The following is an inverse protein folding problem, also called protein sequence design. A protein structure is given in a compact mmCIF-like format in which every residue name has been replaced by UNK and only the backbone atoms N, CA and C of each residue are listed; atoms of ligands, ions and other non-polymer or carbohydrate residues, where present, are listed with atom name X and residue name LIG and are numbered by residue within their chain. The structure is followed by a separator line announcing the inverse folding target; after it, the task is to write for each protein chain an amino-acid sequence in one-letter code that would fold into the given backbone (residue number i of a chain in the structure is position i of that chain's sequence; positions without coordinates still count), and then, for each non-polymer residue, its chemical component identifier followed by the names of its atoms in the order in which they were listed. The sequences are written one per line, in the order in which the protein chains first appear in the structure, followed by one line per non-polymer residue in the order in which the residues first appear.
data_IF_647253231111
#
_entry.id   IF_647253231111
#
_cell.length_a   1.000
_cell.length_b   1.000
_cell.length_c   1.000
_cell.angle_alpha   90.00
_cell.angle_beta   90.00
_cell.angle_gamma   90.00
#
_symmetry.space_group_name_H-M   'P 1'
#
loop_
_entity.id
_entity.type
_entity.pdbx_description
1 polymer ?
#
# COMPACT_ATOMS: atom_id res chain seq x y z
N UNK A 1 15.51 53.88 69.88
CA UNK A 1 13.85 53.98 70.32
C UNK A 1 13.38 53.19 69.57
N UNK A 2 13.18 51.91 69.54
CA UNK A 2 12.29 50.86 70.24
C UNK A 2 10.71 51.60 69.77
N UNK A 3 9.85 49.99 69.30
CA UNK A 3 8.61 49.92 69.60
C UNK A 3 7.83 50.30 68.68
N UNK A 4 7.29 49.39 68.13
CA UNK A 4 5.90 48.42 68.49
C UNK A 4 5.59 47.74 67.24
N UNK A 5 5.74 46.59 67.05
CA UNK A 5 4.93 45.74 66.29
C UNK A 5 3.67 45.38 66.41
N UNK A 6 2.62 45.49 65.25
CA UNK A 6 1.14 45.28 65.69
C UNK A 6 1.20 43.76 64.55
N UNK A 7 1.71 42.31 64.92
CA UNK A 7 1.00 40.99 64.40
C UNK A 7 -0.72 41.11 64.35
N UNK A 8 -0.93 40.71 62.66
CA UNK A 8 -2.01 40.40 62.34
C UNK A 8 -1.73 38.83 61.65
N UNK A 9 -2.25 38.06 62.94
CA UNK A 9 -2.26 36.72 62.66
C UNK A 9 -2.84 35.94 61.50
N UNK A 10 -1.75 35.17 60.97
CA UNK A 10 -2.16 34.05 59.56
C UNK A 10 -3.19 33.42 60.16
N UNK A 11 -4.35 32.65 59.75
CA UNK A 11 -4.95 31.03 59.79
C UNK A 11 -4.50 30.25 59.27
N UNK A 12 -3.65 29.08 59.91
CA UNK A 12 -2.90 28.02 59.24
C UNK A 12 -4.43 27.32 58.53
N UNK A 13 -4.14 26.67 57.51
CA UNK A 13 -5.27 25.73 56.99
C UNK A 13 -4.93 24.39 57.71
N UNK A 14 -6.24 23.53 58.18
CA UNK A 14 -6.34 22.73 58.76
C UNK A 14 -6.59 21.74 57.77
N UNK A 15 -5.49 20.51 57.88
CA UNK A 15 -5.66 19.41 57.29
C UNK A 15 -6.38 18.31 57.55
N UNK A 16 -6.92 17.23 56.80
CA UNK A 16 -8.32 17.53 56.55
C UNK A 16 -8.98 16.08 57.43
N UNK A 17 -10.40 16.26 57.59
CA UNK A 17 -11.40 15.48 58.12
C UNK A 17 -11.73 14.34 56.78
N UNK A 18 -11.24 13.06 57.25
CA UNK A 18 -11.44 11.90 56.49
C UNK A 18 -13.16 11.24 56.18
N UNK A 19 -13.73 11.02 55.14
CA UNK A 19 -14.60 9.30 54.93
C UNK A 19 -15.52 10.15 55.49
N UNK A 20 -16.40 10.43 54.36
CA UNK A 20 -18.06 10.12 53.79
C UNK A 20 -17.60 9.17 52.50
N UNK A 21 -17.17 7.95 52.63
CA UNK A 21 -17.76 7.13 51.19
C UNK A 21 -19.05 7.07 50.90
N UNK A 22 -19.78 7.65 50.28
CA UNK A 22 -20.45 7.13 49.00
C UNK A 22 -20.51 7.17 47.69
N UNK A 23 -20.03 6.62 46.73
CA UNK A 23 -20.72 6.24 45.02
C UNK A 23 -21.24 7.25 44.90
N UNK A 24 -19.97 7.66 43.75
CA UNK A 24 -19.77 8.62 42.34
C UNK A 24 -19.68 7.31 41.27
N UNK A 25 -20.18 7.09 40.37
CA UNK A 25 -19.53 6.13 39.33
C UNK A 25 -18.80 6.80 38.71
N UNK A 26 -17.84 6.46 38.76
CA UNK A 26 -16.56 6.63 37.63
C UNK A 26 -16.71 6.83 36.26
N UNK A 27 -16.94 8.33 35.25
CA UNK A 27 -17.17 8.49 34.23
C UNK A 27 -15.75 8.25 33.78
N UNK A 28 -15.22 7.38 33.43
CA UNK A 28 -13.90 6.93 32.72
C UNK A 28 -14.17 6.02 31.78
N UNK A 29 -15.52 6.11 31.14
CA UNK A 29 -15.75 5.22 29.98
C UNK A 29 -16.58 5.68 28.58
N UNK A 30 -15.92 7.01 28.97
CA UNK A 30 -16.12 7.43 26.96
C UNK A 30 -14.55 8.00 26.32
N UNK A 31 -13.85 7.31 26.62
CA UNK A 31 -12.75 8.02 25.55
C UNK A 31 -12.50 6.43 24.71
N UNK A 32 -12.71 6.75 23.37
CA UNK A 32 -11.72 5.90 22.22
C UNK A 32 -10.16 6.18 22.44
N UNK A 33 -9.18 5.07 22.36
CA UNK A 33 -8.54 5.60 22.88
C UNK A 33 -7.67 6.41 21.79
N UNK A 34 -6.77 7.65 21.57
CA UNK A 34 -5.63 7.62 21.07
C UNK A 34 -4.66 7.03 21.22
N UNK A 35 -4.47 6.20 19.70
CA UNK A 35 -3.11 5.53 19.48
C UNK A 35 -2.04 7.02 19.56
N UNK A 36 -1.59 7.34 20.19
CA UNK A 36 -0.18 7.79 20.43
C UNK A 36 0.96 7.30 20.01
N UNK A 37 0.63 7.15 18.30
CA UNK A 37 1.78 6.50 17.36
C UNK A 37 2.01 7.32 16.10
N UNK A 38 2.93 7.86 15.91
CA UNK A 38 3.14 8.28 14.67
C UNK A 38 2.50 7.83 13.26
N UNK A 39 1.38 8.47 12.40
CA UNK A 39 0.59 7.42 11.68
C UNK A 39 1.14 6.93 10.49
N UNK A 40 0.63 5.92 10.28
CA UNK A 40 1.29 4.86 9.04
C UNK A 40 1.72 4.98 7.96
N UNK A 41 0.92 6.26 7.15
CA UNK A 41 1.34 6.62 6.02
C UNK A 41 2.48 6.98 5.93
N UNK A 42 2.99 7.98 6.86
CA UNK A 42 4.58 9.04 6.75
C UNK A 42 5.60 7.79 6.66
N UNK A 43 5.07 6.09 6.79
CA UNK A 43 6.61 5.18 6.28
C UNK A 43 6.15 4.55 4.98
N UNK A 44 5.46 5.09 4.07
CA UNK A 44 5.19 4.69 3.05
C UNK A 44 5.38 5.25 1.08
N UNK A 45 5.86 6.72 1.91
CA UNK A 45 5.97 7.11 0.49
C UNK A 45 8.11 7.69 0.32
N UNK A 46 9.11 6.61 1.01
CA UNK A 46 10.42 6.93 0.73
C UNK A 46 10.98 5.52 -0.12
N UNK A 47 10.06 4.24 -0.48
CA UNK A 47 9.99 3.03 -1.33
C UNK A 47 9.28 2.99 -2.47
N UNK A 48 8.60 3.97 -3.36
CA UNK A 48 8.19 3.65 -4.95
C UNK A 48 8.67 3.98 -5.70
N UNK A 49 9.98 4.41 -5.63
CA UNK A 49 10.91 4.04 -7.16
C UNK A 49 10.33 2.96 -7.99
N UNK A 50 9.71 3.36 -9.16
CA UNK A 50 9.39 2.12 -10.17
C UNK A 50 10.44 1.36 -10.31
N UNK A 51 10.49 -0.05 -9.69
CA UNK A 51 11.69 -1.17 -9.67
C UNK A 51 11.18 -2.43 -10.97
N UNK A 52 9.98 -1.15 -11.67
CA UNK A 52 10.00 -1.86 -13.32
C UNK A 52 10.83 -2.42 -14.40
N UNK A 53 12.03 -1.64 -14.00
CA UNK A 53 13.45 -2.44 -14.78
C UNK A 53 14.04 -2.85 -14.84
N UNK A 54 14.03 -3.13 -13.54
CA UNK A 54 15.35 -4.56 -12.61
C UNK A 54 15.31 -5.73 -13.39
N UNK A 55 15.63 -5.85 -14.64
CA UNK A 55 15.30 -7.32 -15.10
C UNK A 55 16.37 -8.36 -13.92
N UNK A 56 15.70 -9.63 -14.03
CA UNK A 56 16.18 -10.27 -12.92
C UNK A 56 17.57 -10.34 -12.71
N UNK A 57 18.06 -10.74 -12.00
CA UNK A 57 19.83 -10.96 -12.44
C UNK A 57 19.92 -12.45 -13.31
N UNK A 58 19.42 -13.08 -13.65
CA UNK A 58 18.45 -14.13 -14.30
C UNK A 58 18.95 -13.49 -15.68
N UNK A 59 17.73 -13.02 -15.94
CA UNK A 59 17.78 -11.81 -16.98
C UNK A 59 19.15 -11.29 -17.63
N UNK A 60 19.28 -10.63 -16.82
CA UNK A 60 20.58 -9.77 -17.17
C UNK A 60 22.15 -10.78 -17.98
N UNK A 61 22.31 -11.76 -16.50
CA UNK A 61 23.09 -12.93 -17.41
C UNK A 61 23.12 -13.26 -18.68
N UNK A 62 21.71 -13.86 -18.37
CA UNK A 62 21.27 -14.66 -19.89
C UNK A 62 21.56 -13.03 -20.99
N UNK A 63 20.94 -11.97 -21.01
CA UNK A 63 21.68 -11.12 -22.17
C UNK A 63 22.99 -11.13 -22.24
N UNK A 64 24.32 -10.68 -20.92
CA UNK A 64 25.66 -10.95 -21.13
C UNK A 64 26.01 -12.37 -21.89
N UNK A 65 25.09 -13.23 -21.27
CA UNK A 65 25.85 -14.63 -22.47
C UNK A 65 25.36 -14.52 -23.87
N UNK A 66 24.20 -14.30 -24.05
CA UNK A 66 23.74 -14.78 -25.82
C UNK A 66 24.85 -13.42 -26.15
N UNK A 67 24.97 -11.98 -25.63
CA UNK A 67 25.99 -11.12 -26.32
C UNK A 67 27.79 -11.47 -26.55
N UNK A 68 27.89 -12.40 -25.49
CA UNK A 68 29.13 -12.82 -25.63
C UNK A 68 29.26 -14.13 -26.60
N UNK A 69 28.14 -14.99 -26.35
CA UNK A 69 28.03 -15.92 -27.57
C UNK A 69 27.94 -15.77 -29.12
N UNK A 70 27.17 -14.45 -29.20
CA UNK A 70 27.08 -13.72 -30.44
C UNK A 70 28.00 -12.97 -30.99
N UNK A 71 29.57 -12.21 -30.11
CA UNK A 71 30.70 -12.41 -30.15
C UNK A 71 31.25 -12.97 -30.99
N UNK A 72 31.42 -14.93 -29.88
CA UNK A 72 32.00 -15.88 -30.10
C UNK A 72 31.34 -16.21 -31.66
N UNK A 73 30.15 -16.36 -31.93
CA UNK A 73 29.65 -16.45 -33.41
C UNK A 73 29.91 -15.72 -34.63
N UNK A 74 30.01 -14.25 -34.20
CA UNK A 74 30.81 -13.47 -35.48
C UNK A 74 32.51 -13.85 -35.75
N UNK A 75 33.22 -13.66 -34.46
CA UNK A 75 34.66 -13.81 -34.69
C UNK A 75 34.83 -15.53 -35.25
N UNK A 76 34.05 -16.22 -35.11
CA UNK A 76 33.73 -17.59 -35.70
C UNK A 76 33.79 -17.70 -37.17
N UNK A 77 32.66 -17.02 -37.66
CA UNK A 77 31.96 -16.54 -39.12
C UNK A 77 33.25 -15.51 -40.02
N UNK A 78 34.02 -15.15 -39.17
CA UNK A 78 35.24 -14.11 -39.72
C UNK A 78 36.22 -14.96 -40.10
N UNK A 79 36.30 -16.26 -38.82
CA UNK A 79 37.55 -16.87 -39.46
C UNK A 79 37.12 -17.68 -40.12
N UNK A 80 36.08 -18.16 -40.65
CA UNK A 80 35.37 -18.93 -42.17
C UNK A 80 35.90 -17.96 -43.01
N UNK A 81 35.35 -16.98 -43.20
CA UNK A 81 35.65 -15.78 -44.36
C UNK A 81 36.86 -15.82 -44.73
N UNK A 82 37.18 -16.10 -43.44
CA UNK A 82 38.81 -15.31 -43.68
C UNK A 82 39.83 -16.89 -44.06
N UNK A 83 39.37 -18.10 -43.25
CA UNK A 83 39.55 -19.50 -44.24
C UNK A 83 39.17 -19.54 -45.65
N UNK A 84 38.07 -19.80 -45.96
CA UNK A 84 37.72 -19.69 -47.39
C UNK A 84 38.38 -18.51 -48.30
N UNK A 85 38.58 -17.42 -47.86
CA UNK A 85 39.52 -16.83 -48.42
C UNK A 85 41.05 -17.01 -48.82
N UNK A 86 41.17 -17.65 -47.94
CA UNK A 86 43.09 -18.36 -47.78
C UNK A 86 42.80 -19.81 -48.95
N UNK A 87 41.52 -20.11 -48.58
CA UNK A 87 41.87 -21.51 -49.45
C UNK A 87 41.81 -21.01 -51.22
N UNK A 88 40.25 -20.24 -51.08
CA UNK A 88 39.97 -19.48 -52.56
C UNK A 88 41.38 -18.85 -53.06
N UNK A 89 42.47 -18.19 -52.20
CA UNK A 89 43.82 -17.67 -52.76
C UNK A 89 44.51 -18.35 -52.97
N UNK A 90 44.78 -19.70 -52.46
CA UNK A 90 45.20 -20.83 -52.22
C UNK A 90 45.71 -21.37 -53.56
N UNK A 91 44.00 -21.84 -54.31
CA UNK A 91 43.87 -22.53 -55.40
C UNK A 91 43.99 -21.47 -56.58
N UNK A 92 43.64 -20.38 -56.58
CA UNK A 92 43.84 -19.72 -57.27
C UNK A 92 45.77 -19.28 -57.78
N UNK A 93 46.62 -19.35 -56.85
CA UNK A 93 47.72 -20.10 -57.29
C UNK A 93 48.26 -21.24 -58.37
N UNK A 94 48.32 -20.90 -59.82
CA UNK A 94 48.23 -21.96 -60.90
C UNK A 94 49.58 -23.38 -60.64
N UNK A 95 48.99 -24.02 -60.51
CA UNK A 95 49.77 -25.04 -60.77
C UNK A 95 49.96 -25.42 -62.29
N UNK A 96 51.06 -25.65 -62.90
CA UNK A 96 51.41 -25.72 -64.33
C UNK A 96 50.26 -26.44 -65.08
N UNK A 97 49.42 -26.20 -65.61
CA UNK A 97 48.66 -26.69 -66.87
C UNK A 97 48.42 -25.54 -67.99
N UNK A 98 48.97 -25.74 -69.56
CA UNK A 98 47.99 -24.73 -70.28
C UNK A 98 47.24 -24.70 -70.83
N UNK A 99 46.13 -24.18 -71.29
CA UNK A 99 45.07 -23.78 -72.37
C UNK A 99 43.46 -23.28 -70.85
N UNK A 100 42.48 -22.44 -71.30
CA UNK A 100 42.76 -21.51 -72.70
C UNK A 100 41.80 -19.94 -72.01
N UNK A 101 42.60 -19.03 -72.02
CA UNK A 101 42.87 -17.66 -71.58
C UNK A 101 41.05 -16.94 -71.47
N UNK A 102 40.19 -17.38 -72.14
CA UNK A 102 38.67 -16.83 -72.25
C UNK A 102 37.87 -17.19 -71.38
N UNK A 103 38.15 -18.48 -70.66
CA UNK A 103 36.79 -18.93 -70.10
C UNK A 103 36.77 -18.23 -68.32
N UNK A 104 38.34 -18.04 -67.99
CA UNK A 104 39.12 -18.37 -66.67
C UNK A 104 38.28 -16.73 -66.29
N UNK A 105 39.03 -15.92 -67.80
CA UNK A 105 38.55 -14.44 -67.38
C UNK A 105 37.13 -13.71 -67.35
N UNK A 106 36.64 -14.49 -67.58
CA UNK A 106 34.82 -14.62 -68.06
C UNK A 106 34.44 -14.62 -66.29
N UNK A 107 34.75 -15.97 -66.30
CA UNK A 107 34.39 -16.61 -64.49
C UNK A 107 34.66 -15.04 -63.19
N UNK A 108 35.89 -14.54 -64.09
CA UNK A 108 36.84 -14.41 -62.53
C UNK A 108 35.83 -12.68 -62.28
N UNK A 109 35.37 -12.58 -63.68
CA UNK A 109 34.62 -11.05 -63.81
C UNK A 109 33.43 -11.13 -63.11
N UNK A 110 32.85 -12.23 -63.10
CA UNK A 110 31.59 -12.85 -62.25
C UNK A 110 31.65 -12.86 -61.20
N UNK A 111 32.50 -13.07 -60.61
CA UNK A 111 32.97 -13.67 -58.95
C UNK A 111 33.50 -12.25 -58.26
N UNK A 112 34.29 -11.54 -59.27
CA UNK A 112 34.54 -10.55 -58.87
C UNK A 112 33.54 -9.35 -58.79
N UNK A 113 32.04 -9.59 -59.06
CA UNK A 113 30.70 -8.73 -59.53
C UNK A 113 30.42 -8.93 -58.05
N UNK A 114 29.84 -10.32 -58.29
CA UNK A 114 29.40 -10.94 -56.71
C UNK A 114 29.79 -10.56 -55.42
N UNK A 115 31.13 -10.60 -55.59
CA UNK A 115 31.58 -9.73 -53.63
C UNK A 115 31.91 -8.75 -53.64
N UNK A 116 31.66 -7.96 -54.82
CA UNK A 116 31.10 -6.26 -54.59
C UNK A 116 30.04 -6.07 -54.33
N UNK A 117 28.99 -6.63 -54.85
CA UNK A 117 27.51 -7.18 -54.31
C UNK A 117 27.10 -7.41 -53.12
N UNK A 118 27.97 -8.43 -52.42
CA UNK A 118 28.19 -8.86 -51.28
C UNK A 118 28.27 -7.98 -50.09
N UNK A 119 29.69 -7.41 -50.32
CA UNK A 119 30.22 -6.36 -49.88
C UNK A 119 29.57 -4.77 -49.12
N UNK A 120 28.83 -4.79 -50.97
CA UNK A 120 27.70 -3.65 -50.46
C UNK A 120 26.29 -3.97 -50.10
N UNK A 121 26.21 -5.11 -50.28
CA UNK A 121 24.64 -5.90 -49.30
C UNK A 121 25.14 -5.74 -47.68
N UNK A 122 26.00 -6.44 -47.38
CA UNK A 122 26.95 -5.99 -45.97
C UNK A 122 26.99 -4.80 -45.59
N UNK A 123 27.38 -3.94 -46.18
CA UNK A 123 27.83 -2.36 -45.94
C UNK A 123 26.24 -1.49 -45.59
N UNK A 124 25.37 -2.27 -46.21
CA UNK A 124 24.29 -1.59 -46.36
C UNK A 124 23.13 -2.09 -44.98
N UNK A 125 23.49 -3.69 -44.65
CA UNK A 125 22.75 -4.08 -43.46
C UNK A 125 23.36 -3.27 -42.24
N UNK A 126 24.99 -3.33 -42.54
CA UNK A 126 25.62 -2.74 -41.57
C UNK A 126 25.09 -1.44 -40.86
N UNK A 127 25.03 -0.08 -42.34
CA UNK A 127 24.16 1.10 -41.98
C UNK A 127 22.96 1.16 -41.45
N UNK A 128 21.97 0.07 -41.82
CA UNK A 128 20.64 -0.24 -41.07
C UNK A 128 20.59 -0.72 -39.95
N UNK A 129 21.57 -1.28 -39.49
CA UNK A 129 21.79 -2.13 -37.87
C UNK A 129 22.12 -0.87 -37.07
N UNK A 130 23.27 0.23 -37.84
CA UNK A 130 23.49 1.27 -37.00
C UNK A 130 22.09 2.52 -36.60
N UNK A 131 21.53 2.87 -37.71
CA UNK A 131 20.01 3.23 -37.98
C UNK A 131 19.46 2.79 -37.04
N UNK A 132 19.13 1.70 -37.07
CA UNK A 132 18.19 0.85 -35.88
C UNK A 132 18.35 1.31 -34.46
N UNK A 133 19.90 1.27 -34.40
CA UNK A 133 20.90 1.13 -32.68
C UNK A 133 20.64 2.49 -32.36
N UNK A 134 20.64 3.38 -33.30
CA UNK A 134 20.72 5.09 -33.10
C UNK A 134 18.95 5.56 -32.85
N UNK A 135 18.36 4.96 -33.51
CA UNK A 135 16.30 5.08 -33.31
C UNK A 135 16.17 4.83 -32.01
N UNK A 136 16.39 3.60 -31.84
CA UNK A 136 16.65 2.96 -30.41
C UNK A 136 16.98 3.63 -29.16
N UNK A 137 18.58 3.93 -29.15
CA UNK A 137 18.73 5.08 -28.58
C UNK A 137 18.01 6.41 -28.37
N UNK A 138 17.69 6.59 -29.37
CA UNK A 138 16.52 7.93 -29.05
C UNK A 138 15.49 7.61 -28.37
N UNK A 139 14.83 6.65 -28.88
CA UNK A 139 13.56 6.62 -28.19
C UNK A 139 13.96 6.20 -26.38
N UNK A 140 15.03 5.33 -26.26
CA UNK A 140 15.53 5.03 -24.61
C UNK A 140 15.50 6.48 -24.19
N UNK A 141 16.24 7.23 -24.51
CA UNK A 141 16.03 8.67 -24.58
C UNK A 141 14.90 9.82 -23.92
N UNK A 142 14.24 9.19 -24.68
CA UNK A 142 12.46 10.28 -24.61
C UNK A 142 12.34 9.43 -23.88
N UNK A 143 12.08 7.84 -23.06
CA UNK A 143 11.54 7.10 -22.61
C UNK A 143 12.09 7.38 -21.24
N UNK A 144 13.12 8.03 -21.06
CA UNK A 144 13.95 8.53 -20.08
C UNK A 144 13.84 9.87 -19.08
N UNK A 145 13.53 10.57 -20.18
CA UNK A 145 13.06 12.06 -20.17
C UNK A 145 12.04 12.44 -19.61
N UNK A 146 10.64 11.52 -20.08
CA UNK A 146 9.32 11.47 -19.78
C UNK A 146 9.39 10.70 -18.31
N UNK A 147 9.96 9.62 -18.18
CA UNK A 147 10.25 9.31 -16.91
C UNK A 147 10.99 10.19 -15.63
N UNK A 148 11.62 11.10 -16.10
CA UNK A 148 12.20 12.06 -15.18
C UNK A 148 11.37 13.18 -15.07
N UNK A 149 10.57 13.38 -15.78
CA UNK A 149 9.32 14.69 -15.71
C UNK A 149 8.33 14.42 -15.00
N UNK A 150 8.09 12.95 -15.41
CA UNK A 150 7.10 12.07 -14.35
C UNK A 150 6.97 12.02 -12.79
N UNK A 151 8.52 11.57 -12.74
CA UNK A 151 9.32 11.70 -11.76
C UNK A 151 9.05 13.06 -10.54
N UNK A 152 9.73 14.28 -11.40
CA UNK A 152 9.18 15.59 -10.93
C UNK A 152 7.59 15.92 -10.55
N UNK A 153 6.76 15.49 -11.31
CA UNK A 153 5.30 15.96 -11.24
C UNK A 153 4.97 15.05 -10.04
N UNK A 154 5.07 13.75 -9.46
CA UNK A 154 4.92 12.98 -8.06
C UNK A 154 5.98 13.57 -7.25
N UNK A 155 6.83 14.01 -7.59
CA UNK A 155 7.36 14.65 -6.33
C UNK A 155 6.97 15.98 -6.17
N UNK A 156 6.43 17.09 -6.91
CA UNK A 156 5.92 18.12 -6.61
C UNK A 156 4.16 17.83 -5.51
N UNK A 157 3.43 16.28 -6.44
CA UNK A 157 2.62 16.61 -5.82
C UNK A 157 2.79 15.78 -4.29
N UNK A 158 3.37 14.97 -3.73
CA UNK A 158 3.79 14.23 -2.63
C UNK A 158 4.00 16.01 -1.98
N UNK A 159 4.90 16.74 -1.95
CA UNK A 159 5.25 18.25 -1.58
C UNK A 159 3.87 18.56 -1.41
N UNK A 160 3.13 18.78 -2.25
CA UNK A 160 1.67 19.29 -1.66
C UNK A 160 0.90 18.81 -0.59
N UNK A 161 0.89 17.34 -0.62
CA UNK A 161 -0.48 16.19 0.11
C UNK A 161 0.86 16.50 1.62
N UNK A 162 2.20 16.38 1.73
CA UNK A 162 2.58 16.57 2.83
C UNK A 162 2.16 18.25 3.52
N UNK A 163 1.98 19.22 2.91
CA UNK A 163 1.77 20.55 3.44
C UNK A 163 0.28 20.53 3.69
N UNK A 164 -0.11 19.87 2.83
CA UNK A 164 -1.89 19.52 3.33
C UNK A 164 -2.04 18.99 4.36
N UNK A 165 -1.50 17.95 4.82
CA UNK A 165 -1.09 17.31 5.94
C UNK A 165 -0.83 18.31 6.94
N UNK A 166 0.36 18.85 6.93
CA UNK A 166 0.90 19.51 7.93
C UNK A 166 -0.49 20.19 8.32
N UNK A 167 -0.99 21.20 7.64
CA UNK A 167 -2.22 21.91 7.76
C UNK A 167 -3.67 21.54 8.55
N UNK A 168 -3.72 19.78 8.22
CA UNK A 168 -4.50 19.15 8.69
C UNK A 168 -4.42 18.81 10.26
N UNK A 169 -3.11 18.70 10.24
CA UNK A 169 -2.51 18.37 12.08
C UNK A 169 -2.96 19.72 12.61
N UNK A 170 -2.20 20.60 12.30
CA UNK A 170 -2.48 21.96 12.71
C UNK A 170 -3.84 21.97 13.65
N UNK A 171 -4.55 22.24 12.56
CA UNK A 171 -6.08 22.65 12.46
C UNK A 171 -6.49 21.80 13.65
N UNK A 172 -6.38 20.28 13.98
CA UNK A 172 -6.87 19.36 15.17
C UNK A 172 -6.03 19.77 16.47
N UNK A 173 -5.20 20.03 15.97
CA UNK A 173 -4.57 20.75 17.32
C UNK A 173 -5.01 22.03 17.79
N UNK A 174 -5.80 22.89 16.86
CA UNK A 174 -6.65 24.09 17.28
C UNK A 174 -7.72 23.69 17.58
N UNK A 175 -8.43 23.18 16.98
CA UNK A 175 -9.50 22.39 17.31
C UNK A 175 -9.76 21.58 18.82
N UNK A 176 -9.03 20.82 19.45
CA UNK A 176 -8.33 19.99 20.56
C UNK A 176 -8.32 21.29 21.99
N UNK A 177 -7.43 22.35 21.42
CA UNK A 177 -7.58 23.67 22.05
C UNK A 177 -8.50 23.67 22.63
N UNK A 178 -9.12 24.74 21.50
CA UNK A 178 -10.80 25.47 21.65
C UNK A 178 -11.51 24.09 22.24
N UNK A 179 -11.58 22.99 22.29
CA UNK A 179 -12.78 22.05 22.73
C UNK A 179 -12.42 22.34 24.22
N UNK A 180 -10.74 22.44 25.05
CA UNK A 180 -10.71 22.53 26.34
C UNK A 180 -10.79 23.69 26.60
N UNK A 181 -10.59 24.82 25.77
CA UNK A 181 -11.18 25.74 26.61
C UNK A 181 -12.84 26.20 26.93
N UNK A 182 -13.36 25.67 25.92
CA UNK A 182 -15.33 25.13 25.78
C UNK A 182 -15.48 24.41 27.39
N UNK A 183 -14.33 23.76 27.82
CA UNK A 183 -14.31 22.60 28.86
C UNK A 183 -14.88 23.60 30.01
N UNK A 184 -13.39 24.25 30.14
CA UNK A 184 -12.56 25.62 31.12
C UNK A 184 -14.55 26.08 31.50
N UNK A 185 -14.65 27.09 30.42
CA UNK A 185 -15.53 27.99 30.48
C UNK A 185 -16.98 27.43 30.87
N UNK A 186 -17.27 26.42 30.31
CA UNK A 186 -18.50 25.42 30.76
C UNK A 186 -18.38 25.03 32.34
N UNK A 187 -17.51 24.33 32.88
CA UNK A 187 -16.69 24.40 34.42
C UNK A 187 -17.15 25.68 35.41
N UNK A 188 -16.78 26.80 34.46
CA UNK A 188 -17.40 28.04 35.04
C UNK A 188 -18.60 28.71 35.30
N UNK A 189 -19.15 28.06 34.10
CA UNK A 189 -20.49 28.43 34.29
C UNK A 189 -21.27 27.63 35.41
N UNK A 190 -20.79 26.44 35.34
CA UNK A 190 -21.88 25.12 36.26
C UNK A 190 -21.43 25.63 38.03
N UNK A 191 -20.43 26.27 37.72
CA UNK A 191 -19.57 26.83 39.74
C UNK A 191 -20.52 28.26 39.44
N UNK A 192 -21.04 29.58 38.62
CA UNK A 192 -21.78 29.91 38.63
C UNK A 192 -23.00 30.14 38.87
N UNK A 193 -24.07 29.11 38.62
CA UNK A 193 -24.71 28.36 38.58
C UNK A 193 -24.81 28.10 39.60
N UNK A 194 -24.58 27.23 40.41
CA UNK A 194 -24.29 26.71 41.30
C UNK A 194 -24.39 27.70 42.87
N UNK A 195 -23.25 28.88 42.67
CA UNK A 195 -23.35 29.84 43.27
C UNK A 195 -24.54 30.66 43.58
N UNK A 196 -25.30 30.62 42.31
CA UNK A 196 -26.54 31.51 42.34
C UNK A 196 -27.53 30.72 42.64
N UNK A 197 -27.66 29.11 42.57
CA UNK A 197 -28.37 28.71 43.24
C UNK A 197 -28.70 28.49 44.83
N UNK A 198 -27.24 28.33 45.42
CA UNK A 198 -26.77 28.62 46.89
C UNK A 198 -27.22 30.23 47.39
N UNK A 199 -26.97 31.07 46.30
CA UNK A 199 -27.44 32.34 47.33
C UNK A 199 -28.97 32.80 47.40
N UNK A 200 -29.49 32.14 46.30
CA UNK A 200 -31.71 31.85 46.48
C UNK A 200 -31.76 31.25 47.38
N UNK A 201 -31.32 29.82 47.92
CA UNK A 201 -31.25 29.09 49.14
C UNK A 201 -31.33 29.96 50.23
N UNK A 202 -29.85 30.32 50.18
CA UNK A 202 -29.30 31.12 51.50
C UNK A 202 -30.55 32.64 51.95
N UNK A 203 -31.21 33.05 50.55
CA UNK A 203 -32.03 34.20 50.72
C UNK A 203 -33.89 33.60 50.56
N UNK A 204 -33.68 32.39 50.55
CA UNK A 204 -35.61 31.90 51.07
C UNK A 204 -35.42 31.79 52.15
N UNK A 205 -34.40 31.20 52.84
CA UNK A 205 -34.24 30.65 54.06
C UNK A 205 -33.98 32.09 55.39
N UNK A 206 -33.52 33.19 54.95
CA UNK A 206 -33.32 34.15 55.60
C UNK A 206 -34.69 34.83 54.98
N UNK A 207 -35.67 35.13 55.75
CA UNK A 207 -36.96 36.02 55.77
C UNK A 207 -37.02 36.98 55.49
N UNK A 208 -37.20 36.98 53.24
CA UNK A 208 -38.75 38.51 53.26
C UNK A 208 -37.80 39.58 52.41
N UNK A 209 -36.64 39.84 51.72
CA UNK A 209 -36.56 40.79 51.15
C UNK A 209 -36.41 40.84 50.07
N UNK A 210 -37.25 41.96 49.25
CA UNK A 210 -37.48 42.23 47.57
C UNK A 210 -36.90 42.78 46.53
N UNK A 211 -35.90 43.79 47.42
CA UNK A 211 -34.55 43.84 46.60
C UNK A 211 -33.11 43.20 46.22
N UNK A 212 -33.05 42.35 47.13
CA UNK A 212 -31.94 40.96 46.91
C UNK A 212 -32.40 40.55 45.18
N UNK A 213 -33.87 39.91 45.84
CA UNK A 213 -34.55 39.18 44.82
C UNK A 213 -34.49 39.82 42.68
N UNK A 214 -34.19 41.01 42.97
CA UNK A 214 -34.87 41.68 41.96
C UNK A 214 -33.34 42.36 40.79
N UNK A 215 -32.12 42.35 42.61
CA UNK A 215 -30.52 42.12 41.36
C UNK A 215 -30.33 40.87 41.50
N UNK A 216 -30.34 39.57 41.80
CA UNK A 216 -30.27 38.64 41.16
C UNK A 216 -31.12 37.98 39.80
N UNK A 217 -32.00 38.62 39.86
CA UNK A 217 -33.11 38.35 38.70
C UNK A 217 -32.18 39.17 37.55
N UNK A 218 -31.91 40.54 37.67
CA UNK A 218 -31.19 41.11 36.89
C UNK A 218 -29.76 40.16 36.23
N UNK A 219 -29.04 40.19 37.18
CA UNK A 219 -27.99 39.52 36.92
C UNK A 219 -28.06 38.26 36.18
N UNK A 220 -28.94 37.52 36.68
CA UNK A 220 -29.30 35.70 35.76
C UNK A 220 -30.16 36.38 34.16
N UNK A 221 -30.26 37.40 34.33
CA UNK A 221 -31.06 38.06 32.94
C UNK A 221 -30.13 38.58 31.67
N UNK A 222 -29.07 39.03 32.57
CA UNK A 222 -27.83 39.58 31.55
C UNK A 222 -26.51 38.35 31.55
N UNK A 223 -27.07 37.23 32.69
CA UNK A 223 -26.09 36.11 31.83
C UNK A 223 -26.77 34.89 31.23
N UNK A 224 -28.08 35.05 31.30
CA UNK A 224 -28.67 34.28 29.90
C UNK A 224 -28.36 34.80 28.70
N UNK A 225 -28.42 36.63 28.39
CA UNK A 225 -28.17 37.16 27.35
C UNK A 225 -26.68 36.77 27.45
N UNK A 226 -26.27 37.19 27.87
CA UNK A 226 -24.85 36.85 27.32
C UNK A 226 -24.25 35.51 26.73
N UNK A 227 -24.67 34.81 28.02
CA UNK A 227 -24.80 32.71 26.82
C UNK A 227 -25.53 32.89 25.58
N UNK A 228 -26.63 33.32 25.38
CA UNK A 228 -27.61 33.72 24.23
C UNK A 228 -26.42 33.73 23.15
N UNK A 229 -25.85 35.24 23.70
CA UNK A 229 -24.78 35.50 22.44
C UNK A 229 -23.55 34.99 22.15
N UNK A 230 -23.38 34.20 23.62
CA UNK A 230 -21.92 33.12 22.79
C UNK A 230 -22.25 31.96 22.20
N UNK A 231 -23.57 31.62 22.69
CA UNK A 231 -24.02 30.28 21.77
C UNK A 231 -24.07 30.66 20.09
N UNK A 232 -24.81 32.06 19.71
CA UNK A 232 -25.27 32.24 18.68
C UNK A 232 -23.65 32.83 17.87
N UNK A 233 -22.71 33.16 18.87
CA UNK A 233 -21.35 33.08 18.04
C UNK A 233 -20.88 31.89 17.29
N UNK A 234 -20.60 31.38 18.43
CA UNK A 234 -20.04 29.65 18.13
C UNK A 234 -20.54 29.23 17.04
N UNK A 235 -22.27 29.20 17.20
CA UNK A 235 -23.22 28.59 15.35
C UNK A 235 -22.73 29.80 14.45
N UNK A 236 -22.54 31.02 14.24
CA UNK A 236 -21.96 31.65 13.23
C UNK A 236 -20.46 30.84 13.30
N UNK A 237 -19.79 30.93 14.17
CA UNK A 237 -18.30 30.15 13.35
C UNK A 237 -18.62 29.11 13.22
N UNK A 238 -19.23 28.05 13.77
CA UNK A 238 -19.22 26.81 12.93
C UNK A 238 -19.26 26.76 11.51
N UNK A 239 -20.96 28.03 11.27
CA UNK A 239 -21.38 27.76 9.76
C UNK A 239 -20.19 28.52 8.92
N UNK A 240 -19.56 29.56 9.76
CA UNK A 240 -18.42 29.69 8.62
C UNK A 240 -17.57 28.82 8.33
N UNK A 241 -17.13 28.08 9.31
CA UNK A 241 -15.81 26.95 8.80
C UNK A 241 -16.90 25.72 8.00
N UNK A 242 -18.16 25.57 8.48
CA UNK A 242 -19.04 24.42 7.69
C UNK A 242 -18.61 25.11 6.41
N UNK A 243 -19.00 26.35 5.81
CA UNK A 243 -19.30 27.06 4.40
C UNK A 243 -17.70 26.99 3.78
N UNK A 244 -16.63 27.13 4.54
CA UNK A 244 -15.61 26.77 4.25
C UNK A 244 -15.10 25.60 3.74
N UNK A 245 -15.71 24.87 4.81
CA UNK A 245 -15.04 23.45 3.69
C UNK A 245 -15.97 22.97 3.05
N UNK A 246 -17.07 23.12 2.70
CA UNK A 246 -17.84 23.21 1.36
C UNK A 246 -16.99 23.52 0.56
N UNK A 247 -16.29 24.87 0.46
CA UNK A 247 -15.89 25.64 -0.56
C UNK A 247 -14.53 25.03 -0.78
N UNK A 248 -13.62 24.68 0.23
CA UNK A 248 -12.40 23.21 -0.15
C UNK A 248 -12.79 22.19 -1.02
N UNK A 249 -14.17 21.88 -0.50
CA UNK A 249 -14.97 20.21 -1.03
C UNK A 249 -14.96 20.33 -2.22
N UNK A 250 -15.50 21.35 -3.11
CA UNK A 250 -15.86 21.77 -4.24
C UNK A 250 -14.84 22.33 -5.03
N UNK A 251 -13.56 23.07 -4.29
CA UNK A 251 -12.29 23.42 -5.45
C UNK A 251 -11.45 22.21 -5.55
N UNK A 252 -11.82 21.12 -4.52
CA UNK A 252 -11.21 19.47 -4.96
C UNK A 252 -11.78 19.21 -5.59
N UNK A 253 -13.24 19.23 -6.02
CA UNK A 253 -13.90 18.16 -6.80
C UNK A 253 -13.54 18.97 -8.19
N UNK A 254 -13.06 20.17 -8.12
CA UNK A 254 -12.91 20.94 -9.61
C UNK A 254 -11.62 20.72 -10.20
N UNK A 255 -10.80 20.65 -8.98
CA UNK A 255 -9.07 20.18 -9.79
C UNK A 255 -9.58 18.86 -10.10
N UNK A 256 -9.93 18.11 -9.55
CA UNK A 256 -10.00 16.37 -9.67
C UNK A 256 -10.55 16.72 -10.97
N UNK A 257 -11.76 17.22 -11.10
CA UNK A 257 -12.15 16.80 -12.91
C UNK A 257 -11.19 18.05 -14.02
N UNK A 258 -10.70 18.75 -13.48
CA UNK A 258 -9.28 19.68 -13.95
C UNK A 258 -8.44 18.15 -14.24
N UNK A 259 -7.70 17.38 -14.03
CA UNK A 259 -7.01 16.77 -13.73
C UNK A 259 -7.41 15.74 -14.62
N UNK A 260 -8.61 15.13 -14.54
CA UNK A 260 -9.40 14.06 -15.37
C UNK A 260 -9.47 14.48 -17.00
N UNK A 261 -9.87 15.95 -16.80
CA UNK A 261 -9.78 16.60 -18.13
C UNK A 261 -8.44 16.79 -18.65
N UNK A 262 -7.32 16.69 -18.44
CA UNK A 262 -6.07 16.84 -18.52
C UNK A 262 -5.44 15.84 -19.04
N UNK A 263 -5.54 14.44 -18.32
CA UNK A 263 -5.32 13.01 -18.54
C UNK A 263 -5.98 12.79 -20.06
N UNK A 264 -7.72 13.39 -19.81
CA UNK A 264 -8.26 12.80 -21.37
C UNK A 264 -7.83 13.78 -22.50
N UNK A 265 -7.29 14.38 -22.49
CA UNK A 265 -6.72 15.06 -23.25
C UNK A 265 -5.24 15.02 -23.82
N UNK A 266 -4.58 14.52 -23.23
CA UNK A 266 -3.09 13.80 -23.38
C UNK A 266 -3.57 12.28 -23.58
N UNK A 267 -4.52 11.60 -23.23
CA UNK A 267 -4.65 10.01 -24.02
C UNK A 267 -5.38 10.40 -25.44
N UNK A 268 -6.06 11.39 -25.37
CA UNK A 268 -6.49 11.42 -26.73
C UNK A 268 -5.54 12.42 -27.77
N UNK A 269 -4.77 12.95 -27.34
CA UNK A 269 -3.10 13.67 -28.32
C UNK A 269 -2.21 12.14 -28.30
N UNK A 270 -2.06 11.26 -27.35
CA UNK A 270 -1.16 10.02 -27.57
C UNK A 270 -1.67 8.72 -28.75
N UNK A 271 -3.00 9.16 -29.31
CA UNK A 271 -3.46 8.71 -30.77
C UNK A 271 -3.78 9.46 -31.54
N UNK A 272 -2.47 9.30 -32.52
CA UNK A 272 -2.82 9.99 -34.25
C UNK A 272 -1.80 8.85 -35.45
N UNK A 273 -1.85 7.78 -34.92
CA UNK A 273 -1.81 6.80 -35.48
C UNK A 273 -1.84 5.23 -35.78
N UNK A 274 -3.10 4.81 -36.54
CA UNK A 274 -3.30 3.10 -36.66
C UNK A 274 -2.81 2.38 -35.70
N UNK A 275 -3.62 1.47 -35.06
CA UNK A 275 -4.18 -0.29 -34.64
C UNK A 275 -3.65 -0.87 -33.63
N UNK A 276 -4.10 -2.13 -33.24
CA UNK A 276 -5.26 -2.28 -32.75
C UNK A 276 -5.31 -2.70 -31.11
N UNK A 277 -6.42 -1.93 -30.64
CA UNK A 277 -6.67 -2.01 -28.98
C UNK A 277 -7.24 -3.26 -28.47
N UNK A 278 -6.11 -3.79 -27.78
CA UNK A 278 -6.28 -4.74 -27.06
C UNK A 278 -7.88 -4.55 -26.14
N UNK A 279 -8.83 -5.57 -26.07
CA UNK A 279 -9.82 -4.89 -25.52
C UNK A 279 -9.59 -6.24 -23.91
N UNK A 280 -9.48 -4.38 -23.06
CA UNK A 280 -10.10 -5.40 -21.98
C UNK A 280 -11.46 -5.14 -21.12
N UNK A 281 -12.35 -5.70 -22.29
CA UNK A 281 -13.23 -6.08 -21.99
C UNK A 281 -13.43 -6.78 -20.45
N UNK A 282 -14.57 -5.98 -19.95
CA UNK A 282 -14.97 -6.30 -18.32
C UNK A 282 -15.97 -7.62 -18.65
N UNK A 283 -15.58 -8.96 -18.01
CA UNK A 283 -15.82 -10.19 -17.81
C UNK A 283 -16.52 -10.12 -16.58
N UNK A 284 -17.98 -9.57 -16.35
CA UNK A 284 -18.61 -10.16 -14.98
C UNK A 284 -17.98 -11.63 -14.42
N UNK A 285 -17.05 -11.77 -13.44
CA UNK A 285 -17.33 -12.80 -12.59
C UNK A 285 -18.54 -13.21 -12.29
N UNK A 286 -18.89 -13.89 -12.88
CA UNK A 286 -20.09 -15.38 -12.54
C UNK A 286 -19.35 -16.21 -11.75
N UNK A 287 -19.53 -16.81 -10.45
CA UNK A 287 -19.07 -17.85 -9.70
C UNK A 287 -20.05 -19.18 -9.92
N UNK A 288 -20.02 -20.21 -10.56
CA UNK A 288 -20.23 -21.51 -10.39
C UNK A 288 -19.13 -23.01 -10.29
N UNK A 289 -18.89 -23.35 -9.09
CA UNK A 289 -17.46 -23.67 -8.55
C UNK A 289 -18.00 -25.54 -8.70
N UNK A 290 -17.44 -26.50 -9.75
CA UNK A 290 -17.38 -27.57 -9.77
C UNK A 290 -16.71 -28.69 -10.83
N UNK A 291 -15.90 -29.98 -10.33
CA UNK A 291 -15.31 -30.53 -9.00
C UNK A 291 -14.41 -30.86 -9.62
N UNK A 292 -13.29 -30.79 -8.50
CA UNK A 292 -11.78 -31.33 -8.35
C UNK A 292 -11.77 -32.98 -8.81
N UNK A 293 -10.78 -33.13 -9.36
CA UNK A 293 -10.47 -34.38 -9.96
C UNK A 293 -9.10 -34.31 -8.93
N UNK A 294 -8.95 -35.39 -7.94
CA UNK A 294 -7.99 -35.95 -6.83
C UNK A 294 -6.43 -35.94 -7.50
N UNK A 295 -5.47 -35.45 -7.61
CA UNK A 295 -4.20 -35.36 -7.81
C UNK A 295 -3.69 -36.07 -6.35
N UNK A 296 -4.13 -37.49 -6.60
CA UNK A 296 -3.19 -38.31 -5.55
C UNK A 296 -1.48 -37.97 -5.99
N UNK A 297 -0.72 -38.18 -5.59
CA UNK A 297 0.89 -38.56 -5.36
C UNK A 297 1.68 -36.71 -5.96
N UNK A 298 1.50 -36.35 -4.98
CA UNK A 298 3.28 -34.98 -4.81
C UNK A 298 4.07 -36.23 -4.03
N UNK A 299 5.21 -37.08 -4.73
CA UNK A 299 6.19 -37.78 -4.38
C UNK A 299 7.23 -37.00 -3.19
N UNK A 300 8.08 -37.38 -2.46
CA UNK A 300 8.67 -36.86 -1.72
C UNK A 300 9.87 -35.57 -2.24
N UNK A 301 10.12 -34.82 -1.97
CA UNK A 301 11.21 -33.57 -2.61
C UNK A 301 12.44 -34.17 -1.73
N UNK A 302 12.24 -34.57 -0.43
CA UNK A 302 12.91 -35.36 0.48
C UNK A 302 13.78 -36.52 0.42
N UNK A 303 13.41 -37.55 -0.44
CA UNK A 303 13.72 -38.59 -0.69
C UNK A 303 14.86 -38.15 -2.16
N UNK A 304 14.34 -37.33 -3.23
CA UNK A 304 15.25 -36.87 -3.92
C UNK A 304 16.21 -36.20 -3.54
N UNK A 305 16.52 -35.34 -2.07
CA UNK A 305 17.14 -34.45 -2.07
C UNK A 305 18.25 -35.56 -1.22
N UNK A 306 17.64 -36.56 -0.26
CA UNK A 306 18.81 -37.40 0.11
C UNK A 306 19.60 -38.49 -0.49
N UNK A 307 19.00 -38.88 -1.73
CA UNK A 307 19.96 -39.31 -3.16
C UNK A 307 20.22 -38.31 -3.61
N UNK A 308 20.56 -36.90 -3.42
CA UNK A 308 21.74 -36.31 -4.31
C UNK A 308 22.84 -36.26 -3.07
N UNK A 309 22.23 -36.11 -1.61
CA UNK A 309 23.64 -36.31 -0.70
C UNK A 309 24.03 -37.22 -0.30
N UNK A 310 23.93 -38.53 -0.93
CA UNK A 310 24.46 -39.90 -0.84
C UNK A 310 25.02 -39.87 -2.00
N UNK A 311 24.92 -39.26 -3.26
CA UNK A 311 25.74 -39.55 -4.64
C UNK A 311 26.80 -38.58 -4.51
N UNK A 312 27.17 -37.06 -3.78
CA UNK A 312 27.75 -35.99 -3.07
C UNK A 312 28.67 -36.83 -2.32
N UNK A 313 28.34 -37.83 -1.28
CA UNK A 313 29.49 -38.62 -0.46
C UNK A 313 30.28 -39.17 -1.39
N UNK A 314 29.70 -40.21 -1.89
CA UNK A 314 29.84 -40.94 -2.84
C UNK A 314 31.40 -40.80 -3.83
N UNK A 315 30.69 -39.71 -4.79
CA UNK A 315 31.88 -38.84 -5.69
C UNK A 315 33.02 -38.33 -4.49
N UNK A 316 32.95 -37.99 -3.05
CA UNK A 316 33.99 -37.53 -2.73
C UNK A 316 34.42 -38.35 -1.83
N UNK A 317 34.35 -39.83 -1.46
CA UNK A 317 34.62 -40.50 -0.76
C UNK A 317 35.49 -41.54 -2.17
N UNK A 318 35.24 -40.92 -3.18
CA UNK A 318 36.19 -42.23 -4.33
C UNK A 318 37.44 -40.80 -4.97
N UNK A 319 37.36 -40.04 -4.12
CA UNK A 319 39.02 -39.01 -3.17
C UNK A 319 40.10 -39.29 -2.43
N UNK A 320 40.07 -41.29 -2.51
CA UNK A 320 41.27 -41.66 -1.67
C UNK A 320 42.34 -41.17 -2.09
N UNK A 321 43.07 -40.96 -1.30
CA UNK A 321 44.86 -40.24 -1.31
C UNK A 321 45.41 -41.52 -1.30
N UNK A 322 46.86 -41.69 -2.00
CA UNK A 322 47.40 -43.01 -2.61
C UNK A 322 47.65 -42.76 -3.74
N UNK A 323 48.56 -42.85 -4.66
CA UNK A 323 50.71 -43.02 -4.32
C UNK A 323 50.66 -41.77 -5.20
N UNK A 324 52.03 -41.57 -5.13
CA UNK A 324 52.84 -40.98 -5.88
C UNK A 324 53.44 -41.12 -7.32
N UNK A 325 53.19 -39.39 -7.96
CA UNK A 325 54.47 -39.35 -8.53
C UNK A 325 54.49 -37.95 -8.75
N UNK A 326 55.87 -37.68 -8.46
CA UNK A 326 56.47 -36.37 -8.78
C UNK A 326 55.73 -35.12 -10.21
N UNK A 327 55.24 -34.15 -10.07
CA UNK A 327 55.91 -33.16 -10.82
C UNK A 327 54.80 -31.96 -10.37
N UNK A 328 55.55 -31.00 -10.35
CA UNK A 328 54.70 -29.38 -10.01
C UNK A 328 54.29 -29.07 -8.97
N UNK A 329 54.83 -28.90 -7.57
CA UNK A 329 54.09 -27.74 -7.04
C UNK A 329 54.10 -26.28 -7.91
N UNK A 330 52.62 -26.70 -8.55
CA UNK A 330 52.14 -25.28 -8.94
C UNK A 330 50.99 -25.00 -7.64
N UNK A 331 51.26 -24.46 -6.62
CA UNK A 331 49.64 -23.95 -6.02
C UNK A 331 49.17 -23.31 -7.26
N UNK A 332 47.60 -23.29 -7.30
CA UNK A 332 46.77 -22.44 -7.55
C UNK A 332 46.51 -21.14 -6.87
N UNK A 333 47.34 -20.43 -7.15
CA UNK A 333 47.41 -18.74 -7.07
C UNK A 333 46.52 -18.74 -6.22
N UNK A 334 46.21 -17.97 -4.92
CA UNK A 334 45.81 -17.09 -3.78
C UNK A 334 44.82 -16.04 -4.19
N UNK A 335 44.92 -15.22 -5.47
CA UNK A 335 44.33 -14.68 -6.39
C UNK A 335 43.01 -15.80 -6.22
N UNK A 336 42.80 -17.43 -6.93
CA UNK A 336 41.76 -18.00 -7.55
C UNK A 336 40.81 -18.26 -6.07
N UNK A 337 41.51 -18.80 -5.34
CA UNK A 337 41.27 -19.10 -3.25
C UNK A 337 40.24 -17.92 -3.00
N UNK A 338 41.29 -16.56 -3.05
CA UNK A 338 40.30 -15.51 -2.67
C UNK A 338 39.21 -15.21 -3.37
N UNK A 339 39.09 -15.28 -4.75
CA UNK A 339 38.17 -14.92 -5.56
C UNK A 339 37.13 -15.99 -4.89
N UNK A 340 37.21 -17.33 -4.83
CA UNK A 340 36.40 -18.08 -4.57
C UNK A 340 35.78 -17.92 -3.08
N UNK A 341 36.65 -17.37 -2.01
CA UNK A 341 35.96 -17.33 -0.81
C UNK A 341 34.89 -15.98 -1.04
N UNK A 342 35.46 -15.03 -1.78
CA UNK A 342 34.53 -14.01 -1.99
C UNK A 342 33.20 -14.07 -2.71
N UNK A 343 33.15 -15.23 -3.76
CA UNK A 343 32.23 -15.90 -3.56
C UNK A 343 30.44 -16.70 -2.65
N UNK A 344 31.54 -17.05 -2.14
CA UNK A 344 31.04 -18.07 -1.33
C UNK A 344 30.32 -17.22 0.19
N UNK A 345 31.73 -15.89 0.21
CA UNK A 345 30.70 -15.26 1.14
C UNK A 345 29.67 -14.16 0.45
N UNK A 346 29.96 -13.90 -0.83
CA UNK A 346 28.33 -12.96 -1.40
C UNK A 346 27.50 -14.11 -1.26
N UNK A 347 27.37 -15.36 -1.70
CA UNK A 347 25.90 -16.59 -1.45
C UNK A 347 25.91 -16.27 -0.12
N UNK A 348 26.50 -16.44 1.12
CA UNK A 348 26.30 -16.50 2.15
C UNK A 348 25.51 -15.05 2.82
N UNK A 349 25.82 -14.15 1.95
CA UNK A 349 25.42 -12.53 2.23
C UNK A 349 23.81 -12.73 1.60
N UNK A 350 23.36 -13.19 0.28
CA UNK A 350 22.67 -13.39 -0.33
C UNK A 350 21.97 -14.19 0.13
N UNK A 351 22.02 -15.74 0.16
CA UNK A 351 21.13 -16.17 1.38
C UNK A 351 20.85 -15.47 2.69
N UNK A 352 21.56 -15.18 3.61
CA UNK A 352 21.47 -14.55 4.87
C UNK A 352 20.24 -13.29 3.96
N UNK A 353 20.39 -12.12 3.63
CA UNK A 353 19.58 -11.24 2.84
C UNK A 353 18.22 -11.63 2.52
N UNK A 354 17.87 -13.00 1.23
CA UNK A 354 16.80 -13.31 1.12
C UNK A 354 15.91 -14.13 2.17
N UNK A 355 16.83 -14.68 3.36
CA UNK A 355 16.32 -15.41 4.42
C UNK A 355 15.42 -13.89 5.60
N UNK A 356 16.43 -13.13 5.81
CA UNK A 356 15.81 -11.75 6.17
C UNK A 356 14.39 -11.10 6.02
N UNK A 357 14.57 -11.25 4.53
CA UNK A 357 13.59 -10.72 3.73
C UNK A 357 12.01 -11.24 3.81
N UNK A 358 12.26 -12.92 4.01
CA UNK A 358 11.07 -13.60 4.15
C UNK A 358 10.76 -14.19 6.02
N UNK A 359 11.59 -13.71 6.29
CA UNK A 359 11.64 -13.99 7.91
C UNK A 359 10.41 -12.19 8.26
N UNK A 360 11.01 -11.08 7.35
CA UNK A 360 9.84 -10.23 7.72
C UNK A 360 8.36 -10.07 6.83
N UNK A 361 8.57 -10.61 5.57
CA UNK A 361 7.31 -10.85 4.72
C UNK A 361 6.43 -11.68 6.23
N UNK A 362 7.08 -12.86 6.42
CA UNK A 362 6.21 -13.60 7.56
C UNK A 362 5.93 -12.97 8.62
N UNK A 363 6.55 -12.06 9.35
CA UNK A 363 6.15 -11.73 10.29
C UNK A 363 5.40 -10.60 10.17
N UNK A 364 5.11 -9.54 8.99
CA UNK A 364 4.12 -8.80 8.63
C UNK A 364 2.44 -9.48 8.10
N UNK A 365 2.86 -10.98 7.68
CA UNK A 365 1.66 -11.88 7.30
C UNK A 365 0.99 -12.42 8.40
N UNK A 366 1.74 -12.59 9.44
CA UNK A 366 1.39 -12.92 10.79
C UNK A 366 0.58 -11.63 11.40
N UNK A 367 1.06 -10.51 11.61
CA UNK A 367 0.33 -8.92 11.98
C UNK A 367 -0.67 -8.61 11.60
N UNK A 368 -0.42 -8.93 10.43
CA UNK A 368 -2.14 -8.54 9.47
C UNK A 368 -3.05 -9.94 9.52
N UNK A 369 -2.64 -11.21 9.65
CA UNK A 369 -3.61 -12.32 9.91
C UNK A 369 -4.31 -11.98 11.44
N UNK A 370 -2.98 -11.32 12.34
CA UNK A 370 -3.49 -11.40 13.79
C UNK A 370 -4.97 -9.90 13.49
N UNK A 371 -4.76 -9.41 13.40
CA UNK A 371 -5.37 -7.75 13.16
C UNK A 371 -6.99 -8.12 12.49
N UNK A 372 -6.80 -8.98 11.45
CA UNK A 372 -7.90 -9.82 10.81
C UNK A 372 -8.60 -10.88 11.78
N UNK A 373 -7.83 -11.37 12.42
CA UNK A 373 -8.83 -12.18 13.79
C UNK A 373 -9.28 -11.54 14.07
N UNK A 374 -8.69 -10.38 15.30
CA UNK A 374 -9.45 -9.27 15.83
C UNK A 374 -10.54 -8.60 15.11
N UNK A 375 -10.07 -8.21 13.94
CA UNK A 375 -11.79 -7.90 13.39
C UNK A 375 -13.09 -8.40 13.31
N UNK A 376 -12.57 -9.64 12.71
CA UNK A 376 -13.73 -10.56 12.68
C UNK A 376 -14.34 -10.73 14.10
N UNK A 377 -13.16 -10.74 14.88
CA UNK A 377 -13.75 -10.49 16.80
C UNK A 377 -15.40 -10.13 16.72
N UNK A 378 -14.44 -8.44 16.62
CA UNK A 378 -15.32 -7.47 17.21
C UNK A 378 -16.78 -7.44 16.40
N UNK A 379 -16.84 -7.54 14.89
CA UNK A 379 -17.36 -8.28 14.31
C UNK A 379 -18.89 -8.86 14.69
N UNK A 380 -18.39 -10.26 15.36
CA UNK A 380 -18.92 -11.45 15.62
C UNK A 380 -19.64 -10.34 17.00
N UNK A 381 -18.38 -10.07 17.84
CA UNK A 381 -18.97 -9.23 19.17
C UNK A 381 -19.87 -8.38 18.55
N UNK A 382 -20.02 -7.43 17.52
CA UNK A 382 -20.88 -6.37 17.11
C UNK A 382 -22.60 -7.48 17.00
N UNK A 383 -22.48 -8.25 16.10
CA UNK A 383 -23.65 -9.05 15.75
C UNK A 383 -24.19 -9.31 17.41
N UNK A 384 -23.37 -10.12 18.04
CA UNK A 384 -23.88 -10.78 19.47
C UNK A 384 -24.90 -9.99 19.65
N UNK A 385 -23.91 -8.35 20.33
CA UNK A 385 -24.42 -7.33 21.12
C UNK A 385 -25.51 -7.00 20.24
N UNK A 386 -25.26 -6.19 19.50
CA UNK A 386 -26.41 -5.36 18.79
C UNK A 386 -27.53 -5.92 17.81
N UNK A 387 -27.18 -7.26 16.77
CA UNK A 387 -28.13 -7.93 15.94
C UNK A 387 -28.87 -9.15 17.18
N UNK A 388 -28.10 -9.55 17.66
CA UNK A 388 -28.80 -10.77 18.78
C UNK A 388 -29.42 -10.11 20.00
N UNK A 389 -28.71 -9.84 20.81
CA UNK A 389 -29.84 -8.65 21.58
C UNK A 389 -31.30 -8.23 21.53
N UNK A 390 -30.93 -6.95 20.05
CA UNK A 390 -31.82 -6.03 19.73
C UNK A 390 -33.33 -6.85 18.90
N UNK A 391 -33.26 -7.83 18.43
CA UNK A 391 -34.07 -8.75 17.36
C UNK A 391 -34.52 -10.03 18.48
N UNK A 392 -33.51 -10.26 19.54
CA UNK A 392 -34.14 -10.89 20.60
C UNK A 392 -35.13 -10.18 20.89
N UNK A 393 -34.99 -8.77 21.56
CA UNK A 393 -35.54 -8.17 22.45
C UNK A 393 -36.92 -7.30 21.81
N UNK A 394 -36.51 -7.11 20.41
CA UNK A 394 -38.10 -6.74 19.24
C UNK A 394 -39.07 -7.77 19.28
N UNK A 395 -38.19 -9.03 19.15
CA UNK A 395 -39.13 -10.20 18.53
C UNK A 395 -40.00 -10.69 20.02
N UNK A 396 -39.56 -10.50 21.37
CA UNK A 396 -40.13 -10.26 22.55
C UNK A 396 -41.28 -9.51 22.70
N UNK A 397 -40.89 -8.33 22.07
CA UNK A 397 -42.04 -6.40 22.36
C UNK A 397 -42.97 -7.20 21.21
N UNK A 398 -42.71 -7.72 19.81
CA UNK A 398 -43.38 -7.94 18.75
C UNK A 398 -44.91 -9.20 19.52
N UNK A 399 -44.23 -10.18 20.37
CA UNK A 399 -44.20 -11.47 20.67
C UNK A 399 -45.83 -10.82 21.62
N UNK A 400 -44.88 -10.08 22.52
CA UNK A 400 -46.21 -9.39 23.53
C UNK A 400 -47.11 -9.13 22.82
N UNK A 401 -46.72 -7.72 22.26
CA UNK A 401 -47.65 -6.80 20.76
C UNK A 401 -48.94 -7.93 20.27
N UNK A 402 -48.65 -9.14 20.10
CA UNK A 402 -49.44 -10.28 19.36
C UNK A 402 -50.15 -10.94 20.47
N UNK A 403 -49.54 -11.59 21.84
CA UNK A 403 -50.52 -11.63 22.86
C UNK A 403 -51.45 -10.68 23.85
N UNK A 404 -51.20 -10.06 23.52
CA UNK A 404 -51.77 -8.71 24.10
C UNK A 404 -53.03 -8.46 23.04
N UNK A 405 -52.86 -8.09 22.14
CA UNK A 405 -54.01 -8.12 21.13
C UNK A 405 -55.11 -9.44 21.17
N UNK A 406 -56.46 -9.37 22.32
CA UNK A 406 -57.24 -10.45 21.94
C UNK A 406 -57.14 -11.13 20.48
N UNK A 407 -56.87 -12.80 20.23
CA UNK A 407 -57.58 -13.45 19.16
C UNK A 407 -58.19 -13.57 18.84
N UNK A 408 -59.54 -13.20 19.56
CA UNK A 408 -61.11 -13.02 19.77
C UNK A 408 -61.52 -11.75 18.90
N UNK A 409 -61.05 -10.76 18.17
CA UNK A 409 -61.87 -9.81 17.74
C UNK A 409 -61.27 -9.45 16.77
N UNK A 410 -60.82 -10.66 15.53
CA UNK A 410 -61.23 -10.21 14.11
C UNK A 410 -62.33 -11.33 13.65
N UNK A 411 -63.12 -10.46 12.75
CA UNK A 411 -63.97 -11.18 12.50
C UNK A 411 -64.30 -12.71 12.23
N UNK A 412 -65.80 -12.79 13.15
CA UNK A 412 -66.79 -14.15 12.98
C UNK A 412 -66.96 -14.24 11.67
N UNK A 413 -66.74 -15.18 11.00
CA UNK A 413 -66.89 -15.97 9.93
C UNK A 413 -67.21 -16.93 10.11
N UNK A 414 -68.48 -17.55 9.88
CA UNK A 414 -69.07 -18.96 10.13
C UNK A 414 -68.04 -20.09 9.30
N UNK A 415 -68.07 -21.04 10.22
CA UNK A 415 -67.14 -22.05 9.73
C UNK A 415 -68.11 -23.26 8.51
N UNK A 416 -67.15 -22.75 7.18
CA UNK A 416 -67.62 -23.44 5.93
C UNK A 416 -66.72 -24.79 6.31
N UNK A 417 -67.95 -25.86 6.49
CA UNK A 417 -67.48 -27.11 6.63
C UNK A 417 -66.78 -27.86 5.70
N UNK A 418 -65.99 -28.50 5.79
CA UNK A 418 -65.17 -29.38 4.58
C UNK A 418 -65.68 -30.03 4.36
N UNK A 419 -65.96 -30.36 2.47
CA UNK A 419 -66.36 -30.50 1.91
C UNK A 419 -66.35 -31.93 1.69
N UNK A 420 -65.76 -33.33 1.88
CA UNK A 420 -65.54 -34.40 1.68
C UNK A 420 -65.83 -34.76 0.07
N UNK A 421 -64.29 -35.10 -0.37
CA UNK A 421 -63.99 -35.15 -1.71
C UNK A 421 -65.16 -36.39 -2.41
N UNK A 422 -65.62 -35.98 -3.59
CA UNK A 422 -65.46 -36.85 -4.14
C UNK A 422 -65.06 -37.31 -5.53
N UNK A 423 -64.54 -38.40 -5.24
CA UNK A 423 -64.24 -39.28 -6.12
C UNK A 423 -65.01 -39.77 -6.87
N UNK A 424 -64.49 -39.76 -8.39
CA UNK A 424 -65.36 -40.30 -9.41
C UNK A 424 -64.88 -40.39 -10.51
N UNK A 425 -64.14 -41.83 -10.96
CA UNK A 425 -64.17 -42.29 -12.10
C UNK A 425 -64.87 -42.14 -12.86
N UNK A 426 -64.42 -41.73 -14.23
CA UNK A 426 -64.40 -42.62 -15.35
C UNK A 426 -63.67 -41.90 -16.61
#
# INVERSE_FOLDING_TARGET
MEHAAASASIPRPGAPSRAIENVLPRAKDWLPGVPGGAPAWATSLETELPSDLELSEEQRLQVCKEMVDLQIRTHRLQEQHEAEIFELKSEAQPKDIPTPKKQQQKLGNSLQGEVKQVLEQQRAQQQALEMHVAALGQQLQGAREEARTAGQRLAAQAMVLSACQGQLSQAEVENARLQLQLKKLNEEYTIRLQHCAQVVTEHADGGGQTPAATVLRRFLETTLEDIRAAYHSREQQLAQAARAYRKRLADLSRRHEELLAAHSVQQALADPDGAPKATFGAATLDLEPLPLPEVTKLGHPQEDQARLETKFRELQAQKVPGETSQRGTLEPQGLEAASWAQINQKLQDFSRGTQAELERERAQLLVRATMAEEQLSELQEYVDQHLGSRYKQEILRLRKLVGSGDPWKVGTTPPVKPQRPRTRSR
#
